data_IF_915563767391
#
_entry.id   IF_915563767391
#
_cell.length_a   1.000
_cell.length_b   1.000
_cell.length_c   1.000
_cell.angle_alpha   90.00
_cell.angle_beta   90.00
_cell.angle_gamma   90.00
#
_symmetry.space_group_name_H-M   'P 1'
#
loop_
_entity.id
_entity.type
_entity.pdbx_description
1 polymer ?
#
# COMPACT_ATOMS: atom_id res chain seq x y z
N UNK A 1 7.05 13.38 27.10
CA UNK A 1 8.04 13.08 25.64
C UNK A 1 8.37 11.71 25.83
N UNK A 2 8.25 10.50 25.57
CA UNK A 2 8.55 8.99 26.42
C UNK A 2 9.89 8.86 25.02
N UNK A 3 10.54 9.28 24.11
CA UNK A 3 11.59 8.61 23.59
C UNK A 3 12.55 9.74 23.03
N UNK A 4 12.24 11.19 23.08
CA UNK A 4 13.22 11.91 22.53
C UNK A 4 14.01 12.27 24.21
N UNK A 5 15.46 12.13 24.62
CA UNK A 5 15.84 12.71 25.70
C UNK A 5 16.73 13.78 24.92
N UNK A 6 17.22 15.45 25.43
CA UNK A 6 18.07 16.15 25.18
C UNK A 6 18.61 16.98 26.44
N UNK A 7 19.45 17.51 26.80
CA UNK A 7 20.09 17.66 27.96
C UNK A 7 19.32 18.82 28.50
N UNK A 8 18.89 20.05 27.49
CA UNK A 8 17.96 20.80 27.71
C UNK A 8 16.63 20.42 27.73
N UNK A 9 15.62 21.13 28.49
CA UNK A 9 13.92 21.46 28.15
C UNK A 9 13.12 21.25 26.55
N UNK A 10 12.73 20.64 26.12
CA UNK A 10 12.30 20.83 24.63
C UNK A 10 11.14 21.96 24.85
N UNK A 11 10.83 23.11 24.45
CA UNK A 11 9.42 23.72 24.31
C UNK A 11 9.15 23.90 23.13
N UNK A 12 7.79 23.78 23.69
CA UNK A 12 6.55 23.61 22.00
C UNK A 12 6.57 25.12 22.06
N UNK A 13 6.87 25.38 20.59
CA UNK A 13 6.36 26.20 19.85
C UNK A 13 5.19 26.38 18.69
N UNK A 14 4.07 27.03 19.19
CA UNK A 14 2.52 26.51 18.48
C UNK A 14 2.52 27.15 17.10
N UNK A 15 3.46 28.27 16.83
CA UNK A 15 3.11 29.34 16.05
C UNK A 15 4.77 29.79 15.53
N UNK A 16 5.34 28.39 15.25
CA UNK A 16 6.93 28.84 14.62
C UNK A 16 6.64 29.20 13.02
N UNK A 17 7.25 30.06 12.46
CA UNK A 17 7.69 30.91 11.29
C UNK A 17 9.26 30.31 10.88
N UNK A 18 8.95 29.15 9.99
CA UNK A 18 10.45 28.86 9.19
C UNK A 18 11.33 29.82 8.57
N UNK A 19 12.43 29.33 9.05
CA UNK A 19 13.53 30.36 8.32
C UNK A 19 14.04 29.55 7.08
N UNK A 20 14.93 29.90 6.04
CA UNK A 20 15.83 29.74 4.87
C UNK A 20 16.43 28.10 5.77
N UNK A 21 16.76 27.32 5.64
CA UNK A 21 17.97 26.04 5.85
C UNK A 21 17.02 25.65 7.08
N UNK A 22 16.04 26.24 7.67
CA UNK A 22 15.37 25.13 8.85
C UNK A 22 14.99 23.87 8.19
N UNK A 23 15.29 23.10 9.08
CA UNK A 23 15.36 21.48 8.90
C UNK A 23 14.58 20.81 10.31
N UNK A 24 13.66 19.95 10.15
CA UNK A 24 13.39 19.20 11.04
C UNK A 24 14.44 18.05 11.27
N UNK A 25 15.04 17.75 12.42
CA UNK A 25 16.07 17.00 13.03
C UNK A 25 15.59 15.46 12.93
N UNK A 26 14.62 15.24 12.79
CA UNK A 26 13.45 13.87 13.01
C UNK A 26 13.46 13.32 11.75
N UNK A 27 12.70 13.76 10.32
CA UNK A 27 12.14 13.56 9.67
C UNK A 27 13.13 14.23 7.97
N UNK A 28 14.24 15.53 8.91
CA UNK A 28 14.91 15.85 7.81
C UNK A 28 14.33 16.78 6.56
N UNK A 29 13.06 17.03 6.77
CA UNK A 29 12.45 17.99 5.57
C UNK A 29 12.60 19.35 5.98
N UNK A 30 12.61 20.02 5.53
CA UNK A 30 12.74 22.15 5.49
C UNK A 30 11.02 22.21 6.07
N UNK A 31 11.36 22.96 6.64
CA UNK A 31 10.13 23.95 7.71
C UNK A 31 10.15 25.23 6.75
N UNK A 32 9.27 25.40 5.45
CA UNK A 32 9.23 26.03 4.80
C UNK A 32 8.58 27.36 5.71
N UNK A 33 8.76 28.76 5.42
CA UNK A 33 8.63 29.73 5.36
C UNK A 33 7.28 30.22 3.97
N UNK A 34 6.14 30.65 4.04
CA UNK A 34 5.29 31.21 5.18
C UNK A 34 4.05 30.19 5.74
N UNK A 35 4.70 29.09 6.29
CA UNK A 35 3.52 28.17 6.66
C UNK A 35 3.88 28.33 7.78
N UNK A 36 3.02 28.35 8.94
CA UNK A 36 2.52 27.68 10.17
C UNK A 36 3.15 26.54 10.82
N UNK A 37 4.06 26.33 11.88
CA UNK A 37 4.54 24.76 12.09
C UNK A 37 4.28 24.80 13.39
N UNK A 38 4.13 23.91 14.41
CA UNK A 38 4.03 23.42 15.72
C UNK A 38 5.41 23.01 15.46
N UNK A 39 6.55 23.67 16.20
CA UNK A 39 8.00 23.09 16.56
C UNK A 39 8.24 22.72 17.72
N UNK A 40 9.15 21.85 18.12
CA UNK A 40 9.74 22.00 19.15
C UNK A 40 11.29 22.64 19.19
N UNK A 41 11.36 23.05 19.71
CA UNK A 41 13.01 23.92 19.92
C UNK A 41 13.74 23.86 21.48
N UNK A 42 14.96 24.00 21.28
CA UNK A 42 15.96 23.68 22.31
C UNK A 42 15.45 25.33 23.38
N UNK A 43 14.84 24.95 24.72
CA UNK A 43 15.17 26.24 25.40
C UNK A 43 16.48 26.63 25.70
N UNK A 44 18.22 26.28 25.45
CA UNK A 44 18.95 26.82 25.48
C UNK A 44 19.21 27.94 24.27
N UNK A 45 18.20 28.16 23.42
CA UNK A 45 18.08 28.78 22.40
C UNK A 45 18.23 30.66 22.48
N UNK A 46 17.92 30.62 23.80
CA UNK A 46 18.01 31.97 24.74
C UNK A 46 19.13 33.02 24.97
N UNK A 47 19.82 33.87 24.59
CA UNK A 47 20.70 34.77 25.79
C UNK A 47 22.01 33.70 25.81
N UNK A 48 23.66 34.33 25.11
CA UNK A 48 24.35 34.49 25.47
C UNK A 48 25.18 34.37 26.36
N UNK A 49 26.12 33.77 26.81
CA UNK A 49 27.70 33.69 27.81
C UNK A 49 26.75 32.85 29.28
N UNK A 50 27.42 31.46 29.29
CA UNK A 50 28.41 31.21 30.07
C UNK A 50 29.29 30.47 30.10
N UNK A 51 30.65 30.26 30.18
CA UNK A 51 31.43 28.72 30.76
C UNK A 51 30.54 27.71 31.57
N UNK A 52 31.02 26.76 31.63
CA UNK A 52 31.45 25.68 32.95
C UNK A 52 32.17 24.24 32.30
N UNK A 53 32.99 24.13 32.62
CA UNK A 53 33.54 22.52 32.19
C UNK A 53 32.62 21.60 33.27
N UNK A 54 32.52 20.39 32.76
CA UNK A 54 32.91 19.27 33.32
C UNK A 54 32.85 18.08 32.35
N UNK A 55 33.90 17.20 32.57
CA UNK A 55 34.20 15.96 32.06
C UNK A 55 32.97 15.10 32.97
N UNK A 56 32.97 14.24 31.57
CA UNK A 56 32.47 12.75 31.87
C UNK A 56 32.46 11.94 30.83
N UNK A 57 33.66 11.32 30.70
CA UNK A 57 34.36 10.18 29.81
C UNK A 57 32.83 9.14 29.81
N UNK A 58 32.23 8.73 28.48
CA UNK A 58 31.72 7.25 28.74
C UNK A 58 31.77 6.77 27.00
N UNK A 59 32.85 5.60 27.36
CA UNK A 59 33.29 4.35 26.39
C UNK A 59 32.01 4.24 25.53
N UNK A 60 31.58 4.33 24.31
CA UNK A 60 30.87 3.65 23.63
C UNK A 60 31.63 2.07 22.88
N UNK A 61 31.50 1.05 23.80
CA UNK A 61 31.14 -0.05 23.67
C UNK A 61 30.44 -0.34 22.10
N UNK A 62 31.74 -0.60 21.05
CA UNK A 62 31.15 -1.70 19.60
C UNK A 62 30.52 -2.50 20.18
N UNK A 63 29.30 -2.93 19.58
CA UNK A 63 29.08 -4.70 19.68
C UNK A 63 28.54 -5.30 18.04
N UNK A 64 29.53 -5.74 17.71
CA UNK A 64 29.10 -6.60 16.41
C UNK A 64 28.52 -7.88 17.59
N UNK A 65 27.29 -8.37 17.14
CA UNK A 65 26.73 -9.62 17.30
C UNK A 65 25.15 -9.94 16.27
N UNK A 66 24.93 -11.00 15.76
CA UNK A 66 23.81 -11.51 15.79
C UNK A 66 22.80 -11.77 16.92
N UNK A 67 21.36 -11.16 16.94
CA UNK A 67 20.37 -12.08 17.20
C UNK A 67 20.22 -12.04 18.61
N UNK A 68 19.97 -10.93 19.47
CA UNK A 68 19.29 -10.39 20.52
C UNK A 68 18.00 -9.52 20.56
N UNK A 69 17.05 -9.47 21.10
CA UNK A 69 15.77 -8.51 20.94
C UNK A 69 15.86 -6.90 21.31
N UNK A 70 15.74 -5.84 19.93
CA UNK A 70 16.36 -4.78 20.37
C UNK A 70 15.40 -3.93 21.62
N UNK A 71 16.43 -3.72 22.61
CA UNK A 71 15.18 -2.85 24.18
C UNK A 71 14.71 -1.64 23.02
N UNK A 72 13.72 -1.07 23.53
CA UNK A 72 13.26 -0.52 23.78
C UNK A 72 13.36 0.95 24.54
N UNK A 73 14.64 1.37 23.84
CA UNK A 73 15.05 2.55 24.48
C UNK A 73 15.03 3.90 23.86
N UNK A 74 14.67 5.14 24.57
CA UNK A 74 14.56 6.69 23.64
C UNK A 74 15.87 6.75 23.14
N UNK A 75 15.56 7.05 22.04
CA UNK A 75 16.39 8.22 21.21
C UNK A 75 16.85 9.27 21.74
N UNK A 76 18.30 8.91 21.74
CA UNK A 76 19.39 10.13 22.53
C UNK A 76 20.19 10.84 22.16
N UNK A 77 19.88 12.27 21.91
CA UNK A 77 20.45 13.21 21.01
C UNK A 77 21.87 13.44 22.19
N UNK A 78 23.21 12.91 21.78
CA UNK A 78 24.21 13.96 22.29
C UNK A 78 24.35 15.10 21.84
N UNK A 79 25.45 15.36 22.80
CA UNK A 79 26.02 17.23 22.19
C UNK A 79 26.50 17.43 21.47
N UNK A 80 26.96 16.15 20.54
CA UNK A 80 28.09 16.16 19.32
C UNK A 80 27.46 16.31 17.82
N UNK A 81 25.91 15.81 17.85
CA UNK A 81 24.86 15.57 16.87
C UNK A 81 24.33 16.39 16.94
N UNK A 82 24.00 17.72 17.45
CA UNK A 82 23.12 18.88 16.95
C UNK A 82 23.36 20.16 17.71
N UNK A 83 23.69 21.45 17.30
CA UNK A 83 23.83 22.68 17.80
C UNK A 83 22.52 22.94 18.48
N UNK A 84 22.62 23.10 19.82
CA UNK A 84 21.08 23.34 20.02
C UNK A 84 20.32 24.30 20.06
N UNK A 85 20.50 25.73 19.30
CA UNK A 85 20.04 26.55 18.58
C UNK A 85 19.35 26.29 17.16
N UNK A 86 19.97 25.23 16.99
CA UNK A 86 19.67 24.50 15.36
C UNK A 86 18.83 23.62 15.64
N UNK A 87 17.91 23.02 16.87
CA UNK A 87 17.81 21.47 17.31
C UNK A 87 16.06 21.62 17.22
N UNK A 88 15.81 21.49 15.85
CA UNK A 88 14.25 21.90 15.50
C UNK A 88 13.01 20.84 15.32
N UNK A 89 12.64 20.62 15.91
CA UNK A 89 11.24 19.07 15.62
C UNK A 89 10.38 19.65 15.71
N UNK A 90 9.39 18.80 14.58
CA UNK A 90 7.73 18.91 14.37
C UNK A 90 7.72 18.36 15.54
N UNK A 91 6.16 18.68 15.85
CA UNK A 91 5.45 18.25 16.72
C UNK A 91 4.79 16.43 17.02
N UNK A 92 4.66 16.62 14.86
CA UNK A 92 4.03 15.38 14.87
C UNK A 92 5.08 14.55 14.11
N UNK A 93 6.22 14.96 14.34
CA UNK A 93 7.74 14.22 14.93
C UNK A 93 8.12 13.50 16.56
N UNK A 94 7.90 14.56 17.21
CA UNK A 94 8.11 14.31 18.84
C UNK A 94 7.27 13.55 18.66
N UNK A 95 5.87 12.90 18.02
CA UNK A 95 4.80 12.28 19.01
C UNK A 95 4.79 11.07 18.09
N UNK A 96 5.54 10.80 17.43
CA UNK A 96 5.51 10.01 16.48
C UNK A 96 5.53 8.03 17.66
N UNK A 97 4.75 7.17 17.35
CA UNK A 97 4.80 5.77 17.73
C UNK A 97 5.86 4.97 17.97
N UNK A 98 6.42 5.00 18.83
CA UNK A 98 8.25 4.24 19.30
C UNK A 98 8.26 2.79 18.39
N UNK A 99 6.88 2.12 18.69
CA UNK A 99 6.40 0.70 17.79
C UNK A 99 5.29 0.73 16.77
N UNK A 100 5.17 0.65 16.05
CA UNK A 100 3.80 0.51 15.36
C UNK A 100 3.56 -1.39 14.78
N UNK A 101 2.60 -1.97 15.27
CA UNK A 101 1.88 -3.19 14.52
C UNK A 101 0.99 -3.18 13.94
N UNK A 102 0.94 -4.36 12.70
CA UNK A 102 0.33 -4.15 11.73
C UNK A 102 0.09 -2.98 10.62
N UNK A 103 0.95 -2.69 10.57
CA UNK A 103 1.33 -1.49 9.34
C UNK A 103 0.92 -1.97 8.34
N UNK A 104 0.25 -0.96 7.41
CA UNK A 104 -0.90 -1.54 5.63
C UNK A 104 -0.27 -2.38 4.84
N UNK A 105 0.89 -2.57 4.67
CA UNK A 105 1.81 -2.99 3.47
C UNK A 105 2.77 -3.82 4.38
N UNK A 106 2.62 -4.14 5.45
CA UNK A 106 3.63 -5.04 6.75
C UNK A 106 2.76 -5.54 7.24
N UNK A 107 1.87 -6.41 7.21
CA UNK A 107 0.95 -6.92 8.40
C UNK A 107 1.56 -7.88 9.36
N UNK A 108 0.96 -8.51 10.49
CA UNK A 108 1.66 -9.18 11.68
C UNK A 108 2.73 -9.11 12.07
N UNK A 109 3.67 -7.90 11.33
CA UNK A 109 5.29 -7.84 12.19
C UNK A 109 4.79 -6.23 12.70
N UNK A 110 5.99 -6.10 13.63
CA UNK A 110 5.74 -4.94 14.85
C UNK A 110 7.19 -4.07 14.09
N UNK A 111 6.93 -3.17 13.44
CA UNK A 111 8.14 -2.02 13.26
C UNK A 111 8.32 -1.15 14.14
N UNK A 112 9.61 -0.97 14.30
CA UNK A 112 10.19 0.22 15.64
C UNK A 112 11.16 1.33 14.87
N UNK A 113 10.85 2.09 15.78
CA UNK A 113 11.35 3.46 15.44
C UNK A 113 13.03 2.90 15.90
N UNK A 114 13.84 3.68 15.21
CA UNK A 114 15.57 3.07 15.01
C UNK A 114 16.54 4.25 14.68
N UNK A 115 17.35 4.30 15.15
CA UNK A 115 18.51 5.49 14.62
C UNK A 115 19.93 4.42 14.14
N UNK A 116 20.23 5.03 13.08
CA UNK A 116 21.17 4.26 12.32
C UNK A 116 21.52 2.79 11.97
N UNK A 117 20.35 2.85 10.98
CA UNK A 117 19.82 1.29 9.89
C UNK A 117 20.22 2.06 8.63
N UNK A 118 21.64 1.99 8.60
CA UNK A 118 21.95 2.41 6.48
C UNK A 118 21.54 1.46 5.85
N UNK A 119 20.44 1.43 4.98
CA UNK A 119 19.85 1.29 4.13
C UNK A 119 18.70 1.83 3.49
N UNK A 120 18.48 1.64 2.31
CA UNK A 120 17.15 2.14 1.48
C UNK A 120 15.78 1.84 2.17
N UNK A 121 14.94 3.22 2.35
CA UNK A 121 13.83 2.63 2.34
C UNK A 121 12.75 1.45 1.33
N UNK A 122 11.92 0.92 1.76
CA UNK A 122 11.55 -0.13 0.92
C UNK A 122 10.43 0.09 0.42
N UNK A 123 9.30 1.73 0.54
CA UNK A 123 8.80 2.14 -0.17
C UNK A 123 9.26 3.42 -1.37
N UNK A 124 9.91 4.23 -0.49
CA UNK A 124 10.68 5.36 -2.35
C UNK A 124 12.11 4.99 -2.10
N UNK A 125 12.63 4.11 -2.05
CA UNK A 125 14.18 3.93 -2.40
C UNK A 125 15.01 5.12 -2.20
N UNK A 126 14.90 5.65 -1.23
CA UNK A 126 15.57 6.84 -0.66
C UNK A 126 16.53 5.91 0.72
N UNK A 127 17.70 6.80 0.31
CA UNK A 127 18.91 6.21 1.83
C UNK A 127 18.35 6.83 2.70
N UNK A 128 18.39 6.12 4.14
CA UNK A 128 17.84 5.86 5.48
C UNK A 128 19.22 6.61 6.37
N UNK A 129 20.55 6.75 5.74
CA UNK A 129 21.84 6.32 6.17
C UNK A 129 21.53 7.71 6.74
N UNK A 130 22.26 8.41 8.28
CA UNK A 130 21.83 9.06 9.08
C UNK A 130 20.56 9.72 9.73
N UNK A 131 19.55 8.83 9.14
CA UNK A 131 18.23 9.58 9.33
C UNK A 131 17.66 8.73 10.33
N UNK A 132 16.53 9.20 11.11
CA UNK A 132 15.67 8.32 11.82
C UNK A 132 14.96 7.08 10.89
N UNK A 133 14.71 5.55 11.49
CA UNK A 133 13.56 5.21 10.49
C UNK A 133 12.90 4.13 11.47
N UNK A 134 12.11 3.96 10.62
CA UNK A 134 11.17 2.83 11.19
C UNK A 134 11.79 1.07 10.65
N UNK A 135 11.85 0.20 11.35
CA UNK A 135 12.59 -1.05 10.95
C UNK A 135 11.76 -2.30 11.30
N UNK A 136 11.83 -3.23 10.31
CA UNK A 136 10.64 -4.41 11.44
C UNK A 136 11.55 -5.71 11.94
N UNK A 137 11.19 -6.23 13.04
CA UNK A 137 12.04 -7.36 14.06
C UNK A 137 12.10 -7.93 13.51
N UNK A 138 11.31 -8.47 12.37
CA UNK A 138 11.43 -9.34 11.95
C UNK A 138 11.75 -9.91 10.39
N UNK A 139 11.66 -8.56 9.45
CA UNK A 139 11.78 -8.75 8.68
C UNK A 139 13.31 -7.88 8.63
N UNK A 140 14.47 -8.39 7.90
CA UNK A 140 15.94 -7.85 7.79
C UNK A 140 16.22 -6.48 6.99
N UNK A 141 15.18 -6.56 5.86
CA UNK A 141 15.32 -5.48 4.87
C UNK A 141 13.88 -4.58 4.89
N UNK A 142 13.20 -4.85 5.46
CA UNK A 142 11.93 -3.70 5.74
C UNK A 142 12.44 -2.55 6.71
N UNK A 143 12.78 -1.43 5.76
CA UNK A 143 12.86 -0.35 6.91
C UNK A 143 11.88 0.81 5.71
N UNK A 144 11.44 1.40 6.67
CA UNK A 144 10.91 3.00 6.72
C UNK A 144 11.20 4.36 7.10
N UNK A 145 11.37 5.65 5.89
CA UNK A 145 11.77 6.40 6.51
C UNK A 145 10.76 7.25 7.26
N UNK A 146 10.50 8.04 7.63
CA UNK A 146 9.37 8.88 8.53
C UNK A 146 8.45 9.44 7.70
N UNK A 147 9.05 10.13 6.64
CA UNK A 147 7.74 10.41 5.64
C UNK A 147 6.89 9.36 4.85
N UNK A 148 7.38 8.38 4.68
CA UNK A 148 6.66 7.27 4.17
C UNK A 148 6.21 6.29 5.15
N UNK A 149 6.06 6.85 6.45
CA UNK A 149 5.03 5.93 7.78
C UNK A 149 3.96 7.12 7.80
N UNK A 150 4.67 8.59 7.67
CA UNK A 150 4.19 9.79 8.35
C UNK A 150 2.70 9.55 7.08
N UNK A 151 3.30 10.15 5.67
CA UNK A 151 2.46 10.14 4.73
C UNK A 151 2.94 8.75 3.16
N UNK A 152 2.69 7.59 3.99
CA UNK A 152 2.97 6.72 3.00
C UNK A 152 3.00 6.83 1.36
N UNK A 153 3.07 6.84 0.73
CA UNK A 153 3.10 7.39 -0.99
C UNK A 153 3.89 5.84 -1.59
N UNK A 154 3.06 4.91 -2.83
CA UNK A 154 3.47 3.87 -3.56
C UNK A 154 3.51 4.24 -4.77
N UNK A 155 3.93 3.44 -5.11
CA UNK A 155 3.90 2.87 -6.75
C UNK A 155 3.27 1.52 -6.86
N UNK A 156 2.11 1.62 -7.94
CA UNK A 156 1.21 0.35 -7.51
C UNK A 156 1.03 -0.08 -9.22
N UNK A 157 1.69 -0.93 -9.47
CA UNK A 157 1.90 -1.68 -10.73
C UNK A 157 0.18 -1.36 -11.68
N UNK A 158 -1.02 -1.76 -10.94
CA UNK A 158 -2.30 -1.64 -11.69
C UNK A 158 -2.61 0.40 -11.56
N UNK A 159 -2.00 1.23 -11.38
CA UNK A 159 -1.91 2.59 -11.38
C UNK A 159 0.10 3.04 -11.38
N UNK A 160 0.68 3.20 -12.96
CA UNK A 160 2.14 3.60 -12.60
C UNK A 160 1.95 4.97 -13.07
N UNK A 161 1.23 5.56 -13.84
CA UNK A 161 1.31 6.79 -13.92
C UNK A 161 1.57 8.04 -12.60
N UNK A 162 1.11 7.71 -11.80
CA UNK A 162 0.81 8.34 -10.23
C UNK A 162 1.27 8.01 -8.98
N UNK A 163 2.28 8.31 -8.28
CA UNK A 163 1.89 7.88 -6.77
C UNK A 163 0.54 7.51 -6.20
N UNK A 164 0.08 6.56 -5.44
CA UNK A 164 -1.00 6.73 -4.99
C UNK A 164 -0.60 6.71 -3.07
N UNK A 165 -1.80 7.58 -2.48
CA UNK A 165 -1.11 8.06 -1.07
C UNK A 165 -1.97 6.94 -0.13
N UNK A 166 -1.87 6.51 0.90
CA UNK A 166 -2.58 5.35 1.89
C UNK A 166 -3.01 6.69 2.57
N UNK A 167 -4.84 6.01 2.68
CA UNK A 167 -5.76 6.63 3.58
C UNK A 167 -5.77 5.97 4.32
N UNK A 168 -5.89 6.11 5.83
CA UNK A 168 -6.27 5.15 6.82
C UNK A 168 -7.91 5.71 7.50
N UNK A 169 -8.42 6.76 7.31
CA UNK A 169 -9.70 6.40 7.59
C UNK A 169 -10.76 5.69 7.08
N UNK A 170 -11.71 5.47 7.27
CA UNK A 170 -12.89 4.73 6.29
C UNK A 170 -13.72 5.71 5.58
N UNK A 171 -13.34 5.20 4.54
CA UNK A 171 -14.35 5.81 3.14
C UNK A 171 -15.18 4.91 2.56
N UNK A 172 -15.95 5.89 1.86
CA UNK A 172 -17.24 4.62 0.86
C UNK A 172 -16.50 5.45 -0.29
N UNK A 173 -16.62 4.22 -1.40
CA UNK A 173 -16.41 5.05 -2.89
C UNK A 173 -16.20 3.76 -3.63
N UNK A 174 -16.24 3.65 -5.01
CA UNK A 174 -16.13 2.25 -5.65
C UNK A 174 -14.98 1.88 -6.15
N UNK A 175 -14.18 0.94 -5.77
CA UNK A 175 -12.76 0.57 -6.09
C UNK A 175 -12.80 0.44 -7.38
N UNK A 176 -11.66 0.56 -8.28
CA UNK A 176 -11.42 0.56 -9.69
C UNK A 176 -10.91 -1.06 -9.55
N UNK A 177 -10.15 -1.76 -8.28
CA UNK A 177 -9.78 -3.48 -8.64
C UNK A 177 -11.16 -3.97 -8.42
N UNK A 178 -12.08 -3.98 -7.93
CA UNK A 178 -12.72 -4.99 -7.28
C UNK A 178 -14.40 -4.58 -7.97
N UNK A 179 -14.68 -3.21 -8.23
CA UNK A 179 -15.50 -2.85 -8.41
C UNK A 179 -16.86 -2.71 -7.19
N UNK A 180 -16.79 -2.68 -6.24
CA UNK A 180 -17.06 -2.85 -5.18
C UNK A 180 -17.38 -1.70 -4.04
N UNK A 181 -18.33 -0.95 -3.66
CA UNK A 181 -18.30 0.09 -2.92
C UNK A 181 -18.72 -0.24 -1.50
N UNK A 182 -19.37 -1.26 -1.37
CA UNK A 182 -20.05 -1.84 -0.32
C UNK A 182 -18.90 -2.33 1.17
N UNK A 183 -18.18 -2.01 0.94
CA UNK A 183 -16.47 -1.91 1.95
C UNK A 183 -16.34 -1.00 1.90
N UNK A 184 -17.01 -0.32 3.83
CA UNK A 184 -16.25 0.35 4.57
C UNK A 184 -14.28 0.16 4.83
N UNK A 185 -13.80 0.81 3.41
CA UNK A 185 -11.83 0.22 3.85
C UNK A 185 -11.70 0.49 4.98
N UNK A 186 -11.42 -0.16 5.90
CA UNK A 186 -10.11 0.58 6.92
C UNK A 186 -9.25 1.49 6.35
N UNK A 187 -8.20 0.93 5.44
CA UNK A 187 -7.58 1.70 4.52
C UNK A 187 -7.64 1.78 3.07
N UNK A 188 -7.09 2.62 2.96
CA UNK A 188 -7.20 2.73 0.79
C UNK A 188 -6.38 3.43 0.03
N UNK A 189 -5.78 3.37 -0.82
CA UNK A 189 -4.95 3.88 -2.13
C UNK A 189 -5.28 4.49 -2.49
N UNK A 190 -5.40 5.89 -2.71
CA UNK A 190 -5.57 7.15 -3.69
C UNK A 190 -4.51 7.78 -4.33
N UNK A 191 -4.96 8.01 -6.00
CA UNK A 191 -4.60 8.88 -6.39
C UNK A 191 -5.01 10.49 -6.28
N UNK A 192 -3.86 11.37 -5.58
CA UNK A 192 -4.27 12.55 -5.87
C UNK A 192 -4.44 13.34 -7.13
N UNK A 193 -4.35 13.39 -7.85
CA UNK A 193 -4.33 13.70 -9.86
C UNK A 193 -5.49 13.06 -10.53
N UNK A 194 -6.11 12.18 -10.20
CA UNK A 194 -7.19 11.51 -11.29
C UNK A 194 -7.74 10.80 -10.13
N UNK A 195 -9.25 9.93 -10.60
CA UNK A 195 -10.13 9.34 -10.05
C UNK A 195 -10.07 8.10 -9.28
N UNK A 196 -8.64 7.54 -9.59
CA UNK A 196 -8.18 6.16 -9.22
C UNK A 196 -8.05 5.73 -7.31
N UNK A 197 -8.76 5.28 -7.01
CA UNK A 197 -9.19 5.04 -5.57
C UNK A 197 -9.05 3.25 -6.02
N UNK A 198 -8.94 2.54 -4.62
CA UNK A 198 -8.33 1.14 -4.19
C UNK A 198 -8.83 0.42 -2.77
N UNK A 199 -9.63 -0.29 -2.75
CA UNK A 199 -9.21 -0.98 -1.33
C UNK A 199 -7.48 -1.11 -0.83
N UNK A 200 -6.95 -1.28 0.75
CA UNK A 200 -5.38 -1.64 0.77
C UNK A 200 -5.69 -2.83 0.46
N UNK A 201 -6.69 -3.91 0.82
CA UNK A 201 -6.84 -5.26 0.46
C UNK A 201 -6.77 -5.69 -0.73
N UNK A 202 -6.93 -4.55 -2.00
CA UNK A 202 -7.29 -4.77 -3.26
C UNK A 202 -5.76 -4.39 -3.71
N UNK A 203 -5.03 -3.00 -3.23
CA UNK A 203 -3.52 -3.14 -3.38
C UNK A 203 -2.85 -4.31 -3.02
N UNK A 204 -3.00 -4.98 -2.28
CA UNK A 204 -2.31 -6.20 -1.95
C UNK A 204 -2.48 -7.55 -2.28
N UNK A 205 -3.43 -7.53 -3.46
CA UNK A 205 -3.78 -8.94 -3.86
C UNK A 205 -2.56 -9.45 -4.79
N UNK A 206 -2.52 -11.00 -4.37
CA UNK A 206 -1.13 -11.54 -5.10
C UNK A 206 -1.09 -11.64 -6.59
N UNK A 207 -0.18 -11.44 -7.34
CA UNK A 207 -0.03 -11.38 -8.85
C UNK A 207 -0.39 -13.11 -9.39
N UNK A 208 -0.03 -14.06 -8.22
CA UNK A 208 -0.42 -15.26 -8.38
C UNK A 208 -0.92 -16.05 -7.72
N UNK A 209 -2.15 -16.51 -8.24
CA UNK A 209 -3.24 -16.98 -6.89
C UNK A 209 -3.36 -18.35 -7.71
N UNK A 210 -3.57 -19.07 -6.95
CA UNK A 210 -3.81 -20.60 -6.38
C UNK A 210 -5.16 -20.92 -6.52
N UNK A 211 -5.91 -20.74 -7.42
CA UNK A 211 -7.63 -21.32 -7.27
C UNK A 211 -7.88 -22.52 -7.19
N UNK A 212 -8.63 -23.15 -6.44
CA UNK A 212 -9.07 -24.45 -5.28
C UNK A 212 -9.62 -25.56 -6.82
N UNK A 213 -10.10 -24.40 -7.35
CA UNK A 213 -11.31 -25.01 -8.65
C UNK A 213 -10.87 -24.99 -9.93
N UNK A 214 -9.60 -24.22 -9.99
CA UNK A 214 -8.80 -24.57 -11.49
C UNK A 214 -7.56 -25.25 -11.42
N UNK A 215 -6.70 -25.60 -11.85
CA UNK A 215 -5.82 -26.35 -12.33
C UNK A 215 -4.57 -25.78 -12.30
N UNK A 216 -4.38 -24.44 -13.10
CA UNK A 216 -3.56 -23.74 -13.16
C UNK A 216 -3.49 -22.41 -12.54
N UNK A 217 -2.30 -22.06 -12.33
CA UNK A 217 -2.43 -20.33 -11.81
C UNK A 217 -3.10 -19.47 -12.25
N UNK A 218 -3.57 -17.99 -11.59
CA UNK A 218 -4.25 -17.18 -12.34
C UNK A 218 -3.57 -16.28 -11.57
N UNK A 219 -3.37 -15.31 -13.22
CA UNK A 219 -2.43 -14.00 -13.04
C UNK A 219 -3.14 -12.83 -12.65
N UNK A 220 -3.19 -12.11 -11.78
CA UNK A 220 -3.42 -10.57 -11.70
C UNK A 220 -2.87 -9.79 -12.84
N UNK A 221 -4.21 -9.38 -13.99
CA UNK A 221 -4.46 -8.44 -14.68
C UNK A 221 -5.37 -7.06 -14.17
N UNK A 222 -4.38 -5.87 -14.32
CA UNK A 222 -4.98 -4.66 -13.84
C UNK A 222 -6.22 -4.60 -15.41
N UNK A 223 -6.22 -4.64 -16.08
CA UNK A 223 -7.47 -4.42 -17.33
C UNK A 223 -7.46 -5.91 -18.43
N UNK A 224 -8.99 -6.11 -19.12
CA UNK A 224 -8.87 -6.76 -19.94
C UNK A 224 -7.91 -6.42 -21.45
N UNK A 225 -6.73 -7.55 -22.20
CA UNK A 225 -6.33 -7.49 -22.59
C UNK A 225 -6.76 -7.06 -24.09
N UNK A 226 -6.37 -6.37 -24.64
CA UNK A 226 -6.99 -5.44 -26.39
C UNK A 226 -7.36 -6.48 -26.98
N UNK A 227 -6.82 -8.02 -26.91
CA UNK A 227 -7.09 -9.54 -27.57
C UNK A 227 -8.56 -9.65 -26.92
N UNK A 228 -8.68 -9.39 -26.03
CA UNK A 228 -10.74 -9.75 -25.98
C UNK A 228 -11.21 -8.70 -25.59
N UNK A 229 -10.82 -7.18 -25.72
CA UNK A 229 -12.34 -6.47 -26.05
C UNK A 229 -12.95 -6.21 -26.83
N UNK A 230 -12.54 -7.14 -28.33
CA UNK A 230 -13.59 -7.05 -29.27
C UNK A 230 -15.17 -7.46 -29.07
N UNK A 231 -15.12 -8.80 -27.89
CA UNK A 231 -16.26 -9.15 -27.59
C UNK A 231 -16.60 -9.25 -25.54
N UNK A 232 -17.59 -9.67 -25.48
CA UNK A 232 -18.29 -9.39 -23.91
C UNK A 232 -17.40 -10.94 -23.83
N UNK A 233 -16.52 -10.92 -22.70
CA UNK A 233 -16.20 -11.89 -21.74
C UNK A 233 -17.08 -12.21 -20.37
N UNK A 234 -17.18 -13.19 -20.31
CA UNK A 234 -17.85 -13.52 -18.61
C UNK A 234 -16.91 -14.02 -17.79
N UNK A 235 -16.80 -14.16 -16.59
CA UNK A 235 -16.27 -14.39 -15.85
C UNK A 235 -16.69 -16.27 -15.60
N UNK A 236 -15.96 -17.20 -15.50
CA UNK A 236 -15.85 -18.78 -15.45
C UNK A 236 -16.78 -19.04 -13.88
N UNK A 237 -16.48 -18.11 -13.31
CA UNK A 237 -17.20 -18.15 -11.88
C UNK A 237 -18.63 -17.97 -11.70
N UNK A 238 -18.63 -16.83 -11.45
CA UNK A 238 -19.97 -16.22 -11.65
C UNK A 238 -21.10 -16.03 -12.97
N UNK A 239 -20.97 -16.21 -14.20
CA UNK A 239 -21.17 -15.96 -15.71
C UNK A 239 -21.90 -14.35 -15.79
N UNK A 240 -21.18 -13.40 -15.36
CA UNK A 240 -21.81 -12.14 -15.52
C UNK A 240 -20.06 -11.54 -16.57
N UNK A 241 -20.43 -10.73 -16.86
CA UNK A 241 -19.89 -9.74 -18.07
C UNK A 241 -18.54 -9.29 -17.23
N UNK A 242 -17.82 -9.46 -17.67
CA UNK A 242 -15.85 -8.89 -17.31
C UNK A 242 -16.17 -7.33 -17.93
N UNK A 243 -15.89 -6.37 -17.54
CA UNK A 243 -15.44 -5.19 -17.44
C UNK A 243 -13.93 -4.86 -18.29
N UNK A 244 -14.02 -3.99 -18.95
CA UNK A 244 -12.42 -3.96 -19.27
C UNK A 244 -11.71 -3.30 -18.57
N UNK A 245 -11.96 -2.17 -17.98
CA UNK A 245 -11.00 -1.12 -17.03
C UNK A 245 -11.41 -2.35 -15.66
N UNK A 246 -11.82 -3.32 -15.26
CA UNK A 246 -11.73 -4.13 -13.88
C UNK A 246 -10.72 -4.94 -13.96
N UNK A 247 -10.23 -5.15 -12.72
CA UNK A 247 -9.35 -6.19 -12.36
C UNK A 247 -9.41 -7.29 -12.32
N UNK A 248 -9.08 -8.41 -12.93
CA UNK A 248 -9.46 -10.05 -12.95
C UNK A 248 -7.78 -11.13 -12.91
N UNK A 249 -8.58 -11.79 -12.64
CA UNK A 249 -7.38 -13.04 -13.06
C UNK A 249 -7.92 -13.97 -13.95
N UNK A 250 -6.72 -14.28 -14.62
CA UNK A 250 -6.86 -15.06 -15.87
C UNK A 250 -6.01 -16.01 -15.84
N UNK A 251 -6.26 -17.22 -16.46
CA UNK A 251 -5.08 -18.35 -16.79
C UNK A 251 -4.38 -17.52 -17.89
N UNK A 252 -3.14 -18.04 -17.61
CA UNK A 252 -2.24 -18.02 -18.99
C UNK A 252 -2.03 -19.23 -20.38
N UNK A 253 -2.69 -20.15 -19.47
CA UNK A 253 -2.97 -21.66 -20.35
C UNK A 253 -4.18 -21.85 -20.83
N UNK A 254 -4.81 -21.46 -20.85
CA UNK A 254 -6.64 -21.58 -20.57
C UNK A 254 -7.51 -19.96 -20.42
N UNK A 255 -8.35 -20.34 -21.05
CA UNK A 255 -9.64 -19.36 -21.05
C UNK A 255 -10.32 -19.40 -20.16
N UNK A 256 -9.89 -19.15 -18.82
CA UNK A 256 -10.36 -19.14 -17.64
C UNK A 256 -9.89 -17.45 -17.16
N UNK A 257 -11.01 -16.81 -17.05
CA UNK A 257 -11.23 -15.35 -16.41
C UNK A 257 -12.19 -15.14 -15.44
N UNK A 258 -11.57 -14.28 -14.35
CA UNK A 258 -12.74 -14.39 -13.20
C UNK A 258 -12.86 -12.99 -12.59
N UNK A 259 -13.46 -12.53 -11.97
CA UNK A 259 -13.55 -11.29 -10.96
C UNK A 259 -12.42 -11.64 -10.05
N UNK A 260 -12.21 -10.66 -9.76
CA UNK A 260 -10.85 -10.47 -8.72
C UNK A 260 -11.80 -10.86 -7.20
N UNK A 261 -13.22 -10.44 -6.99
CA UNK A 261 -13.97 -10.69 -5.69
C UNK A 261 -14.65 -12.28 -6.12
N UNK A 262 -14.72 -13.10 -7.26
CA UNK A 262 -15.31 -14.05 -7.49
C UNK A 262 -13.69 -15.43 -7.22
N UNK A 263 -12.49 -14.62 -7.58
CA UNK A 263 -11.39 -15.91 -7.26
C UNK A 263 -11.01 -16.14 -6.12
N UNK A 264 -11.35 -14.63 -5.26
CA UNK A 264 -11.30 -14.69 -3.88
C UNK A 264 -12.13 -15.50 -2.87
N UNK A 265 -13.12 -15.28 -3.75
CA UNK A 265 -14.06 -15.88 -2.59
C UNK A 265 -13.70 -17.16 -2.17
N UNK A 266 -14.05 -17.50 -0.60
CA UNK A 266 -14.12 -18.75 -0.18
C UNK A 266 -15.27 -19.58 -0.25
N UNK A 267 -16.28 -19.35 -1.20
CA UNK A 267 -17.28 -19.85 -0.95
C UNK A 267 -17.01 -20.38 -1.96
N UNK A 268 -18.19 -22.28 -2.06
CA UNK A 268 -18.13 -22.70 -3.52
C UNK A 268 -18.71 -22.15 -4.66
N UNK A 269 -18.58 -21.78 -5.38
CA UNK A 269 -19.32 -21.25 -6.49
C UNK A 269 -20.35 -22.55 -6.95
N UNK A 270 -19.95 -23.40 -6.66
CA UNK A 270 -21.02 -24.94 -7.43
C UNK A 270 -22.18 -24.92 -6.50
N UNK A 271 -22.26 -24.30 -5.01
CA UNK A 271 -23.51 -24.58 -4.70
C UNK A 271 -24.38 -24.43 -4.99
N UNK A 272 -25.23 -23.72 -6.21
CA UNK A 272 -26.34 -23.73 -6.87
C UNK A 272 -26.87 -23.77 -8.27
N UNK A 273 -25.41 -25.17 -8.55
CA UNK A 273 -26.04 -25.89 -9.90
C UNK A 273 -25.87 -27.50 -9.03
N UNK A 274 -26.73 -28.22 -8.51
CA UNK A 274 -27.34 -29.26 -8.29
C UNK A 274 -26.93 -29.66 -10.10
N UNK A 275 -26.10 -29.68 -10.53
CA UNK A 275 -25.70 -30.69 -12.13
C UNK A 275 -25.05 -31.83 -11.71
N UNK A 276 -25.24 -32.99 -11.78
CA UNK A 276 -25.08 -34.34 -11.76
C UNK A 276 -24.04 -34.72 -12.54
N UNK A 277 -23.12 -34.49 -13.01
CA UNK A 277 -21.37 -34.72 -13.52
C UNK A 277 -20.43 -33.91 -13.86
N UNK A 278 -19.20 -34.06 -12.22
CA UNK A 278 -18.29 -33.24 -12.41
C UNK A 278 -17.26 -34.40 -13.77
N UNK A 279 -18.11 -33.39 -14.99
CA UNK A 279 -16.85 -33.44 -16.35
C UNK A 279 -16.33 -31.56 -16.39
N UNK A 280 -14.82 -31.74 -15.99
CA UNK A 280 -14.39 -30.82 -15.91
C UNK A 280 -14.39 -29.96 -17.20
N UNK A 281 -14.91 -29.43 -16.75
CA UNK A 281 -14.90 -27.67 -17.90
C UNK A 281 -13.78 -27.46 -19.04
N UNK A 282 -13.86 -28.28 -20.26
CA UNK A 282 -12.77 -28.59 -21.39
C UNK A 282 -11.93 -27.32 -20.81
N UNK A 283 -10.51 -27.55 -20.52
CA UNK A 283 -10.07 -26.09 -20.31
C UNK A 283 -9.21 -26.25 -21.58
N UNK A 284 -9.90 -24.96 -22.53
CA UNK A 284 -9.89 -24.39 -23.73
C UNK A 284 -8.15 -23.69 -23.84
N UNK A 285 -7.40 -24.34 -24.25
CA UNK A 285 -6.57 -23.19 -24.84
C UNK A 285 -6.50 -22.24 -24.74
N UNK A 286 -5.34 -21.47 -24.00
CA UNK A 286 -5.47 -19.54 -24.51
C UNK A 286 -5.67 -19.15 -25.86
N UNK A 287 -6.43 -17.80 -26.04
CA UNK A 287 -6.81 -17.58 -27.47
C UNK A 287 -5.81 -17.41 -28.57
N UNK A 288 -5.84 -17.45 -29.31
CA UNK A 288 -5.13 -17.58 -30.93
C UNK A 288 -6.09 -16.66 -31.32
N UNK A 289 -5.53 -16.23 -32.61
CA UNK A 289 -6.78 -15.11 -33.42
C UNK A 289 -7.36 -16.38 -33.99
N UNK A 290 -7.72 -17.71 -34.64
CA UNK A 290 -8.35 -18.18 -35.05
C UNK A 290 -9.75 -18.81 -33.75
N UNK A 291 -9.35 -18.75 -32.51
CA UNK A 291 -9.97 -18.86 -31.39
C UNK A 291 -10.67 -17.70 -31.29
N UNK A 292 -10.09 -16.80 -31.25
CA UNK A 292 -10.73 -15.14 -30.76
C UNK A 292 -12.12 -15.18 -32.44
N UNK A 293 -11.69 -15.60 -33.55
CA UNK A 293 -12.85 -15.25 -34.32
C UNK A 293 -14.07 -16.79 -34.45
N UNK A 294 -13.71 -18.24 -33.91
CA UNK A 294 -14.50 -18.89 -33.06
C UNK A 294 -15.35 -18.44 -32.15
N UNK A 295 -15.06 -17.54 -31.12
CA UNK A 295 -15.58 -16.83 -30.06
C UNK A 295 -16.61 -15.67 -30.42
N UNK A 296 -16.09 -14.94 -31.92
CA UNK A 296 -16.88 -13.97 -32.40
C UNK A 296 -18.32 -14.76 -33.16
N UNK A 297 -17.80 -16.00 -33.57
CA UNK A 297 -19.07 -16.73 -34.30
C UNK A 297 -20.18 -16.89 -33.30
N UNK A 298 -19.69 -17.26 -31.76
CA UNK A 298 -20.89 -18.14 -30.76
C UNK A 298 -21.51 -16.68 -30.01
N UNK A 299 -20.75 -15.75 -30.39
CA UNK A 299 -20.99 -14.54 -30.07
C UNK A 299 -22.39 -14.04 -30.78
N UNK A 300 -22.32 -14.49 -31.53
CA UNK A 300 -23.26 -14.02 -32.69
C UNK A 300 -23.97 -14.48 -33.20
N UNK A 301 -24.09 -16.35 -32.90
CA UNK A 301 -25.16 -17.34 -32.30
C UNK A 301 -26.01 -17.22 -31.41
N UNK A 302 -25.51 -16.55 -30.47
CA UNK A 302 -26.16 -16.51 -29.08
C UNK A 302 -27.17 -15.18 -29.26
N UNK A 303 -26.75 -13.87 -29.49
CA UNK A 303 -27.44 -12.92 -30.22
C UNK A 303 -28.26 -13.43 -30.93
N UNK A 304 -28.72 -13.95 -32.21
CA UNK A 304 -29.63 -14.85 -33.04
C UNK A 304 -30.51 -15.43 -31.92
N UNK A 305 -29.65 -16.39 -31.20
CA UNK A 305 -30.89 -17.23 -30.13
C UNK A 305 -31.55 -16.68 -29.43
N UNK A 306 -31.07 -15.34 -28.85
CA UNK A 306 -31.81 -14.53 -27.71
C UNK A 306 -32.78 -13.98 -28.80
N UNK A 307 -32.48 -13.30 -30.12
CA UNK A 307 -33.61 -12.60 -30.45
C UNK A 307 -34.89 -13.68 -31.43
N UNK A 308 -34.69 -14.59 -30.65
CA UNK A 308 -36.00 -15.93 -31.59
C UNK A 308 -36.94 -15.89 -30.50
N UNK A 309 -36.55 -15.19 -28.95
CA UNK A 309 -37.78 -15.81 -28.12
C UNK A 309 -38.95 -14.54 -27.83
N UNK A 310 -38.64 -13.17 -28.49
CA UNK A 310 -39.47 -12.26 -28.25
C UNK A 310 -40.45 -12.59 -29.67
N UNK A 311 -40.50 -13.17 -30.35
CA UNK A 311 -41.48 -13.47 -32.09
C UNK A 311 -42.44 -14.30 -31.99
N UNK A 312 -42.94 -15.16 -31.06
CA UNK A 312 -44.25 -16.16 -30.85
C UNK A 312 -44.86 -16.01 -29.93
N UNK A 313 -45.47 -14.85 -29.70
CA UNK A 313 -47.01 -14.64 -29.22
C UNK A 313 -48.18 -13.68 -29.97
N UNK A 314 -48.48 -14.35 -30.72
CA UNK A 314 -49.31 -13.96 -32.27
C UNK A 314 -50.63 -14.99 -32.73
N UNK A 315 -51.51 -15.10 -32.58
CA UNK A 315 -53.01 -15.87 -32.79
C UNK A 315 -52.88 -17.16 -32.64
N UNK A 316 -53.94 -17.39 -31.33
CA UNK A 316 -54.89 -18.61 -32.03
C UNK A 316 -56.18 -17.93 -30.76
N UNK A 317 -57.36 -17.69 -31.67
CA UNK A 317 -58.92 -17.96 -31.17
C UNK A 317 -59.25 -17.39 -29.94
#
# INVERSE_FOLDING_TARGET
MAFIKHRHPLILNEKYHGAEGDVCYICKEAIPSPLIHSVYTCSGSSLSDSTSSDDDDFVVKTYSAMGKPYPELPLEIKRNDVDCPKLLIHRSCAELPLTITDYPMHQNHTIVLNHEVGNKCSMCDEGTRGKISYNCRDCLNFILCIKCVTSPRVHHPGHIQHQLTVVHHPASFLCYACQDDKHLASASCKCNLCPFWIHMKCALLPSLLKYKFHRHPLLLSYSLSELYLRFRHYCSICHAILSPTQWLYHCANCRFLAHVTCAMSTKDPFKRLRLSSFDEEPCYPAPDESSLHFMQQLSVQRRINDGDEEGSDGLFS
#
